data_IF_496830556127
#
_entry.id   IF_496830556127
#
_cell.length_a   1.000
_cell.length_b   1.000
_cell.length_c   1.000
_cell.angle_alpha   90.00
_cell.angle_beta   90.00
_cell.angle_gamma   90.00
#
_symmetry.space_group_name_H-M   'P 1'
#
loop_
_entity.id
_entity.type
_entity.pdbx_description
1 polymer ?
#
# COMPACT_ATOMS: atom_id res chain seq x y z
N UNK A 1 9.18 -45.23 -25.91
CA UNK A 1 8.65 -43.89 -25.14
C UNK A 1 9.14 -43.73 -23.75
N UNK A 2 9.60 -42.63 -22.74
CA UNK A 2 9.59 -42.91 -21.25
C UNK A 2 8.64 -41.67 -21.44
N UNK A 3 7.29 -41.89 -20.36
CA UNK A 3 6.51 -40.98 -20.28
C UNK A 3 6.49 -39.29 -18.91
N UNK A 4 7.08 -38.38 -19.15
CA UNK A 4 7.29 -37.20 -18.39
C UNK A 4 6.16 -37.62 -16.98
N UNK A 5 6.85 -37.15 -16.34
CA UNK A 5 5.87 -37.21 -14.54
C UNK A 5 6.26 -35.65 -14.86
N UNK A 6 4.81 -35.64 -13.78
CA UNK A 6 4.45 -34.23 -13.41
C UNK A 6 5.09 -33.75 -12.03
N UNK A 7 5.88 -32.66 -12.21
CA UNK A 7 6.35 -31.98 -10.85
C UNK A 7 5.66 -31.19 -10.30
N UNK A 8 5.11 -31.85 -8.76
CA UNK A 8 4.04 -31.19 -8.34
C UNK A 8 5.03 -30.01 -7.62
N UNK A 9 5.11 -28.84 -7.43
CA UNK A 9 5.87 -27.56 -6.87
C UNK A 9 5.23 -27.67 -5.18
N UNK A 10 6.45 -27.50 -4.81
CA UNK A 10 5.93 -28.06 -3.00
C UNK A 10 5.10 -26.94 -2.63
N UNK A 11 3.82 -27.59 -2.20
CA UNK A 11 3.07 -26.83 -1.46
C UNK A 11 3.55 -25.95 -0.08
N UNK A 12 4.00 -25.18 -0.19
CA UNK A 12 4.43 -23.99 1.09
C UNK A 12 2.94 -23.71 2.23
N UNK A 13 3.28 -24.52 3.40
CA UNK A 13 2.46 -23.99 4.02
C UNK A 13 2.42 -22.64 4.77
N UNK A 14 1.19 -22.21 5.00
CA UNK A 14 1.88 -20.89 5.79
C UNK A 14 2.46 -20.89 6.82
N UNK A 15 3.65 -19.95 7.23
CA UNK A 15 3.76 -19.98 8.59
C UNK A 15 2.46 -19.37 9.49
N UNK A 16 2.70 -19.29 10.79
CA UNK A 16 1.65 -18.69 11.89
C UNK A 16 1.90 -17.06 11.40
N UNK A 17 0.77 -16.21 11.57
CA UNK A 17 1.14 -14.99 11.04
C UNK A 17 2.17 -14.08 11.96
N UNK A 18 2.79 -13.73 11.22
CA UNK A 18 3.85 -12.95 11.99
C UNK A 18 2.85 -11.79 12.67
N UNK A 19 3.89 -11.36 14.23
CA UNK A 19 2.45 -9.62 14.62
C UNK A 19 2.69 -8.86 14.27
N UNK A 20 1.73 -7.88 14.31
CA UNK A 20 1.54 -6.41 13.31
C UNK A 20 2.91 -5.96 13.41
N UNK A 21 3.43 -4.66 12.67
CA UNK A 21 4.59 -4.07 12.80
C UNK A 21 3.77 -2.99 13.49
N UNK A 22 5.32 -2.50 14.37
CA UNK A 22 5.08 -1.20 15.06
C UNK A 22 4.95 0.29 14.11
N UNK A 23 3.74 0.04 13.31
CA UNK A 23 3.54 1.23 12.51
C UNK A 23 4.24 2.47 13.11
N UNK A 24 4.68 3.66 12.61
CA UNK A 24 5.20 4.82 12.73
C UNK A 24 3.82 5.53 13.40
N UNK A 25 3.15 6.35 14.69
CA UNK A 25 2.49 7.53 14.46
C UNK A 25 2.24 8.45 13.77
N UNK A 26 1.15 8.69 13.64
CA UNK A 26 0.52 9.72 13.50
C UNK A 26 0.65 10.95 14.39
N UNK A 27 2.03 11.70 13.81
CA UNK A 27 2.34 12.90 14.73
C UNK A 27 3.26 13.87 13.48
N UNK A 28 2.21 15.35 14.05
CA UNK A 28 1.00 15.60 14.81
C UNK A 28 -0.12 15.00 14.48
N UNK A 29 -1.87 14.68 15.26
CA UNK A 29 -2.49 14.02 14.53
C UNK A 29 -3.10 14.74 12.93
N UNK A 30 -3.45 13.62 12.34
CA UNK A 30 -3.70 14.26 10.98
C UNK A 30 -5.24 14.30 10.44
N UNK A 31 -5.61 15.26 9.76
CA UNK A 31 -4.75 15.61 9.01
C UNK A 31 -4.31 16.84 9.52
N UNK A 32 -2.68 17.24 8.57
CA UNK A 32 -2.29 18.61 8.87
C UNK A 32 -3.15 19.40 8.23
N UNK A 33 -3.43 19.48 6.70
CA UNK A 33 -3.80 20.38 6.02
C UNK A 33 -5.49 19.38 5.61
N UNK A 34 -6.25 20.08 5.25
CA UNK A 34 -7.40 20.04 4.48
C UNK A 34 -7.04 18.84 3.24
N UNK A 35 -7.93 17.42 3.21
CA UNK A 35 -7.72 16.94 2.24
C UNK A 35 -8.46 17.49 0.65
N UNK A 36 -8.13 17.48 -0.31
CA UNK A 36 -8.67 17.80 -1.04
C UNK A 36 -8.39 17.13 -2.82
N UNK A 37 -8.90 16.16 -2.83
CA UNK A 37 -9.33 15.40 -4.26
C UNK A 37 -8.99 16.65 -5.88
N UNK A 38 -7.20 16.20 -6.45
CA UNK A 38 -7.74 16.58 -7.31
C UNK A 38 -7.57 16.05 -8.24
N UNK A 39 -7.59 16.45 -9.99
CA UNK A 39 -7.78 15.68 -10.62
C UNK A 39 -6.51 16.03 -11.72
N UNK A 40 -5.90 14.79 -12.32
CA UNK A 40 -4.59 14.43 -13.25
C UNK A 40 -4.52 15.78 -14.06
N UNK A 41 -3.69 16.55 -14.08
CA UNK A 41 -3.98 17.68 -15.58
C UNK A 41 -3.94 17.07 -16.74
N UNK A 42 -3.48 15.91 -16.95
CA UNK A 42 -3.86 15.13 -18.39
C UNK A 42 -4.59 14.08 -18.55
N UNK A 43 -5.37 13.65 -17.64
CA UNK A 43 -6.49 12.74 -17.46
C UNK A 43 -7.70 13.08 -16.35
N UNK A 44 -8.73 13.07 -16.90
CA UNK A 44 -10.17 12.71 -15.86
C UNK A 44 -10.41 11.19 -15.67
N UNK A 45 -9.51 10.95 -15.55
CA UNK A 45 -9.73 9.55 -15.32
C UNK A 45 -8.78 9.08 -13.36
N UNK A 46 -7.80 10.09 -13.27
CA UNK A 46 -7.25 9.57 -12.18
C UNK A 46 -7.30 11.04 -11.36
N UNK A 47 -7.67 10.76 -10.13
CA UNK A 47 -7.58 11.56 -8.95
C UNK A 47 -6.49 11.17 -8.28
N UNK A 48 -5.93 12.66 -7.55
CA UNK A 48 -4.78 12.90 -6.46
C UNK A 48 -4.96 13.50 -4.82
N UNK A 49 -4.34 12.47 -4.35
CA UNK A 49 -4.99 13.52 -2.80
C UNK A 49 -3.08 14.21 -2.61
N UNK A 50 -2.86 15.53 -2.82
CA UNK A 50 -1.78 16.25 -2.38
C UNK A 50 -1.79 15.87 -0.54
N UNK A 51 -0.17 15.94 -0.62
CA UNK A 51 -0.08 16.11 1.07
C UNK A 51 -1.13 15.47 2.37
N UNK A 52 -1.12 14.23 1.67
CA UNK A 52 -1.49 12.99 2.70
C UNK A 52 -1.29 13.11 3.95
N UNK A 53 0.20 13.04 3.88
CA UNK A 53 1.21 12.95 4.73
C UNK A 53 2.13 13.98 4.61
N UNK A 54 2.42 14.36 6.04
CA UNK A 54 3.43 15.36 6.32
C UNK A 54 4.96 15.01 6.08
N UNK A 55 6.19 15.96 5.42
CA UNK A 55 7.56 15.22 4.90
C UNK A 55 7.93 14.18 6.05
N UNK A 56 7.81 15.14 7.41
CA UNK A 56 8.14 14.34 8.88
C UNK A 56 7.84 12.69 8.82
N UNK A 57 6.50 12.49 8.46
CA UNK A 57 5.88 11.17 8.94
C UNK A 57 6.36 10.54 7.62
N UNK A 58 6.47 11.02 6.81
CA UNK A 58 7.41 10.06 4.98
C UNK A 58 8.22 9.63 5.19
N UNK A 59 9.55 10.37 6.04
CA UNK A 59 10.54 10.06 6.32
C UNK A 59 10.76 8.70 7.15
N UNK A 60 9.74 9.21 8.30
CA UNK A 60 9.72 8.25 9.97
C UNK A 60 9.27 6.39 9.21
N UNK A 61 8.04 6.88 7.88
CA UNK A 61 7.67 5.36 7.16
C UNK A 61 9.18 5.12 6.56
N UNK A 62 9.61 5.67 5.88
CA UNK A 62 10.59 5.25 4.63
C UNK A 62 11.42 4.75 5.61
N UNK A 63 12.11 5.22 6.69
CA UNK A 63 12.90 4.56 7.61
C UNK A 63 11.86 3.45 8.39
N UNK A 64 11.52 2.97 8.83
CA UNK A 64 10.67 1.66 8.78
C UNK A 64 10.31 1.07 7.93
N UNK A 65 9.49 1.17 6.77
CA UNK A 65 9.44 0.20 5.81
C UNK A 65 11.05 -0.44 5.24
N UNK A 66 12.00 0.28 5.42
CA UNK A 66 13.18 -0.59 5.47
C UNK A 66 13.84 -1.51 6.28
N UNK A 67 13.01 -1.40 7.36
CA UNK A 67 13.59 -2.71 8.49
C UNK A 67 12.56 -3.96 8.67
N UNK A 68 11.20 -3.86 7.42
CA UNK A 68 10.82 -4.77 7.41
C UNK A 68 11.13 -6.06 6.55
N UNK A 69 10.72 -7.08 6.93
CA UNK A 69 11.27 -8.53 6.09
C UNK A 69 10.60 -8.32 4.91
N UNK A 70 11.21 -7.67 4.08
CA UNK A 70 10.62 -7.86 2.40
C UNK A 70 10.95 -8.86 2.12
N UNK A 71 10.31 -9.38 0.89
CA UNK A 71 10.03 -10.53 0.19
C UNK A 71 10.67 -9.91 -1.28
N UNK A 72 11.37 -10.42 -2.22
CA UNK A 72 11.59 -10.25 -3.71
C UNK A 72 10.93 -10.72 -3.75
N UNK A 73 9.87 -10.46 -4.96
CA UNK A 73 8.74 -11.40 -5.97
C UNK A 73 10.01 -12.53 -6.65
N UNK A 74 9.81 -14.06 -6.61
CA UNK A 74 10.92 -14.73 -6.78
C UNK A 74 10.44 -14.84 -8.79
N UNK A 75 11.31 -14.42 -9.13
CA UNK A 75 11.27 -14.86 -10.54
C UNK A 75 12.29 -14.96 -11.58
N UNK A 76 12.76 -15.67 -12.07
CA UNK A 76 13.65 -15.74 -13.37
C UNK A 76 12.55 -15.35 -14.41
N UNK A 77 12.19 -14.17 -15.43
CA UNK A 77 11.35 -13.81 -15.98
C UNK A 77 11.52 -14.91 -17.25
N UNK A 78 10.29 -15.43 -17.60
CA UNK A 78 9.97 -15.86 -18.42
C UNK A 78 10.62 -15.34 -20.07
N UNK A 79 10.55 -16.04 -21.31
CA UNK A 79 10.49 -15.45 -22.42
C UNK A 79 9.01 -15.01 -22.87
N UNK A 80 8.85 -13.17 -22.40
CA UNK A 80 7.58 -12.41 -23.10
C UNK A 80 7.09 -12.59 -21.48
N UNK A 81 7.53 -13.07 -21.02
CA UNK A 81 6.98 -11.99 -19.58
C UNK A 81 8.04 -10.99 -18.42
N UNK A 82 6.99 -10.14 -18.02
CA UNK A 82 7.68 -8.78 -17.91
C UNK A 82 8.65 -9.41 -16.49
N UNK A 83 9.89 -8.71 -16.34
CA UNK A 83 10.98 -8.94 -14.73
C UNK A 83 9.68 -8.29 -13.50
N UNK A 84 9.67 -9.21 -12.62
CA UNK A 84 8.96 -8.49 -11.42
C UNK A 84 9.99 -8.15 -10.27
N UNK A 85 10.78 -7.39 -9.98
CA UNK A 85 11.85 -6.88 -9.47
C UNK A 85 11.30 -6.59 -7.80
N UNK A 86 9.59 -6.10 -7.49
CA UNK A 86 9.52 -5.17 -6.32
C UNK A 86 9.58 -6.41 -5.05
N UNK A 87 10.50 -5.80 -4.00
CA UNK A 87 10.01 -5.83 -2.65
C UNK A 87 8.69 -6.06 -2.39
N UNK A 88 8.12 -7.35 -1.79
CA UNK A 88 7.03 -7.08 -1.49
C UNK A 88 6.87 -7.62 0.21
N UNK A 89 6.24 -6.39 1.28
CA UNK A 89 5.60 -6.81 2.35
C UNK A 89 3.77 -7.09 2.78
N UNK A 90 3.58 -7.77 3.37
CA UNK A 90 1.83 -7.96 3.39
C UNK A 90 1.96 -8.31 4.65
N UNK A 91 1.28 -7.46 5.30
CA UNK A 91 0.72 -8.61 6.69
C UNK A 91 -1.32 -7.70 7.10
N UNK A 92 -1.75 -8.42 7.91
CA UNK A 92 -2.89 -7.96 8.15
C UNK A 92 -3.30 -7.82 9.29
N UNK A 93 -3.79 -6.10 9.21
CA UNK A 93 -3.85 -5.27 10.52
C UNK A 93 -4.66 -4.28 10.26
N UNK A 94 -5.68 -4.74 10.96
CA UNK A 94 -7.22 -4.16 11.08
C UNK A 94 -7.02 -2.76 12.21
N UNK A 95 -6.28 -2.92 12.99
CA UNK A 95 -6.72 -1.50 14.21
C UNK A 95 -5.00 -0.51 13.03
N UNK A 96 -4.40 -1.15 12.14
CA UNK A 96 -3.77 0.53 11.50
C UNK A 96 -4.64 0.28 10.18
N UNK A 97 -5.45 -0.26 9.45
CA UNK A 97 -6.08 -0.11 8.68
C UNK A 97 -7.49 1.19 9.43
N UNK A 98 -8.18 0.67 10.07
CA UNK A 98 -8.88 1.47 10.77
C UNK A 98 -8.37 2.82 11.11
N UNK A 99 -7.14 2.85 11.62
CA UNK A 99 -6.45 4.53 11.84
C UNK A 99 -6.03 5.05 10.71
N UNK A 100 -5.82 4.15 9.78
CA UNK A 100 -5.51 5.12 8.17
C UNK A 100 -6.68 5.60 7.69
N UNK A 101 -8.31 4.67 7.69
CA UNK A 101 -9.66 5.07 6.94
C UNK A 101 -9.65 6.57 8.02
N UNK A 102 -10.02 6.12 9.39
CA UNK A 102 -10.37 6.92 10.54
C UNK A 102 -10.02 8.41 10.69
N UNK A 103 -8.57 8.09 11.14
CA UNK A 103 -7.55 9.24 11.27
C UNK A 103 -6.63 10.22 10.97
N UNK A 104 -7.00 9.80 9.41
CA UNK A 104 -6.09 10.76 8.36
C UNK A 104 -7.03 11.50 7.25
N UNK A 105 -8.05 11.70 8.14
CA UNK A 105 -8.87 12.26 6.92
C UNK A 105 -9.47 12.26 5.28
N UNK A 106 -8.99 10.97 5.05
CA UNK A 106 -9.38 9.94 4.28
C UNK A 106 -10.68 9.89 3.80
N UNK A 107 -11.30 9.42 5.03
CA UNK A 107 -13.16 9.19 5.46
C UNK A 107 -13.69 10.26 4.40
N UNK A 108 -13.36 11.85 5.34
CA UNK A 108 -14.15 12.39 4.78
C UNK A 108 -13.58 13.15 3.51
N UNK A 109 -12.81 12.82 3.36
CA UNK A 109 -12.56 13.07 1.87
C UNK A 109 -13.17 12.30 0.59
N UNK A 110 -13.44 11.54 1.17
CA UNK A 110 -13.66 10.19 -0.15
C UNK A 110 -15.67 10.19 0.22
N UNK A 111 -16.02 10.56 1.44
CA UNK A 111 -17.56 10.48 1.87
C UNK A 111 -18.53 11.93 1.63
N UNK A 112 -17.71 12.64 1.36
CA UNK A 112 -18.54 14.01 1.08
C UNK A 112 -18.08 15.29 1.73
N UNK A 113 -16.94 15.45 2.78
CA UNK A 113 -16.02 16.65 3.01
C UNK A 113 -15.85 17.40 2.27
N UNK A 114 -15.53 18.93 2.28
CA UNK A 114 -15.62 19.89 1.14
C UNK A 114 -13.95 19.55 0.47
N UNK A 115 -14.41 19.15 -0.60
CA UNK A 115 -13.81 18.50 -1.96
C UNK A 115 -14.30 16.85 -2.65
N UNK A 116 -15.59 16.82 -2.61
CA UNK A 116 -16.36 15.85 -3.19
C UNK A 116 -15.88 14.91 -4.18
N UNK A 117 -14.88 13.29 -4.27
CA UNK A 117 -14.53 13.17 -5.16
C UNK A 117 -15.81 13.01 -6.50
N UNK A 118 -16.86 12.70 -5.72
CA UNK A 118 -18.10 12.47 -6.59
C UNK A 118 -18.35 14.12 -7.55
N UNK A 119 -18.16 14.91 -7.11
CA UNK A 119 -18.36 16.20 -7.64
C UNK A 119 -17.15 16.06 -8.61
N UNK A 120 -15.92 15.70 -8.70
CA UNK A 120 -15.15 15.31 -9.73
C UNK A 120 -15.46 14.90 -10.76
N UNK A 121 -16.31 13.77 -11.03
CA UNK A 121 -16.98 13.36 -12.31
C UNK A 121 -18.33 13.67 -12.58
#
# INVERSE_FOLDING_TARGET
MPKSRPHKSPKTVPAPPAPPPSWPQFKPPLPVVHLVPVLHPLTPKIATMPLFFPKSLCRDYVTFLRTLPLQTTPGRPKRGEAVRVNDRFQVDDAAFAARLWETTGLKEALLGGPGDVDALW
#
